data_IF_692768730083
#
_entry.id   IF_692768730083
#
_cell.length_a   1.000
_cell.length_b   1.000
_cell.length_c   1.000
_cell.angle_alpha   90.00
_cell.angle_beta   90.00
_cell.angle_gamma   90.00
#
_symmetry.space_group_name_H-M   'P 1'
#
loop_
_entity.id
_entity.type
_entity.pdbx_description
1 polymer ?
#
# COMPACT_ATOMS: atom_id res chain seq x y z
N UNK A 1 -70.19 55.98 22.65
CA UNK A 1 -68.87 56.62 21.98
C UNK A 1 -68.24 55.25 22.31
N UNK A 2 -68.45 54.08 21.59
CA UNK A 2 -66.86 53.57 21.89
C UNK A 2 -66.05 52.82 21.06
N UNK A 3 -64.74 53.39 20.78
CA UNK A 3 -63.76 52.55 20.04
C UNK A 3 -63.83 51.21 20.01
N UNK A 4 -63.82 50.39 19.47
CA UNK A 4 -63.57 49.30 19.07
C UNK A 4 -62.06 48.37 18.92
N UNK A 5 -61.03 48.03 19.68
CA UNK A 5 -59.70 47.12 19.48
C UNK A 5 -60.09 46.37 18.70
N UNK A 6 -59.34 46.17 17.58
CA UNK A 6 -58.99 44.90 16.84
C UNK A 6 -57.90 44.44 16.68
N UNK A 7 -57.67 43.10 17.48
CA UNK A 7 -56.51 42.71 18.39
C UNK A 7 -56.07 42.00 16.69
N UNK A 8 -54.89 42.58 16.46
CA UNK A 8 -54.33 41.33 14.94
C UNK A 8 -53.15 40.10 15.87
N UNK A 9 -53.84 39.28 15.83
CA UNK A 9 -52.79 38.18 15.96
C UNK A 9 -52.01 37.82 14.70
N UNK A 10 -50.50 37.83 15.18
CA UNK A 10 -50.02 37.43 14.00
C UNK A 10 -49.04 36.01 14.25
N UNK A 11 -49.60 35.31 13.52
CA UNK A 11 -49.20 34.27 13.85
C UNK A 11 -47.38 33.97 12.82
N UNK A 12 -46.60 34.38 13.38
CA UNK A 12 -45.40 33.75 13.57
C UNK A 12 -45.23 32.01 12.75
N UNK A 13 -45.17 31.69 11.58
CA UNK A 13 -44.82 30.45 11.44
C UNK A 13 -43.24 30.35 11.24
N UNK A 14 -42.69 29.56 11.96
CA UNK A 14 -41.53 28.93 12.04
C UNK A 14 -41.19 27.83 11.19
N UNK A 15 -40.89 28.53 10.21
CA UNK A 15 -39.98 26.88 8.94
C UNK A 15 -39.18 26.74 9.78
N UNK A 16 -39.26 25.82 9.96
CA UNK A 16 -37.53 24.40 10.50
C UNK A 16 -37.14 23.84 8.96
N UNK A 17 -35.85 24.70 8.67
CA UNK A 17 -35.05 24.30 7.72
C UNK A 17 -34.73 23.04 7.74
N UNK A 18 -34.80 22.17 7.67
CA UNK A 18 -33.98 21.15 7.70
C UNK A 18 -32.96 21.19 6.70
N UNK A 19 -32.22 21.27 6.95
CA UNK A 19 -30.59 20.89 6.13
C UNK A 19 -30.83 19.65 5.84
N UNK A 20 -30.71 18.89 5.04
CA UNK A 20 -30.27 17.18 4.45
C UNK A 20 -28.78 17.93 4.71
N UNK A 21 -28.42 17.08 5.61
CA UNK A 21 -27.04 16.75 5.78
C UNK A 21 -26.23 16.00 4.37
N UNK A 22 -25.31 16.68 3.86
CA UNK A 22 -24.51 15.71 3.04
C UNK A 22 -23.85 14.98 3.52
N UNK A 23 -24.19 13.26 3.51
CA UNK A 23 -23.16 12.92 3.94
C UNK A 23 -21.91 12.63 3.24
N UNK A 24 -21.10 13.37 3.34
CA UNK A 24 -19.70 13.28 3.27
C UNK A 24 -19.36 11.32 2.82
N UNK A 25 -20.27 10.99 1.72
CA UNK A 25 -19.39 9.73 1.12
C UNK A 25 -17.85 9.74 1.08
N UNK A 26 -17.34 8.89 2.49
CA UNK A 26 -15.54 9.13 2.71
C UNK A 26 -15.57 8.34 1.51
N UNK A 27 -14.96 9.05 0.89
CA UNK A 27 -13.84 9.01 -0.43
C UNK A 27 -12.64 7.84 -0.04
N UNK A 28 -13.32 6.63 0.12
CA UNK A 28 -12.17 5.84 0.18
C UNK A 28 -11.18 5.79 -0.46
N UNK A 29 -10.22 6.53 -0.28
CA UNK A 29 -8.71 6.78 -1.07
C UNK A 29 -7.90 5.39 -1.27
N UNK A 30 -7.91 5.72 -2.53
CA UNK A 30 -7.17 4.19 -3.65
C UNK A 30 -5.80 4.04 -2.85
N UNK A 31 -5.77 2.72 -2.44
CA UNK A 31 -4.64 2.41 -1.81
C UNK A 31 -3.60 2.66 -2.30
N UNK A 32 -2.52 3.20 -1.50
CA UNK A 32 -0.98 4.11 -2.09
C UNK A 32 -0.04 2.70 -2.23
N UNK A 33 0.67 2.41 -3.85
CA UNK A 33 1.59 1.91 -4.33
C UNK A 33 2.62 1.88 -3.59
N UNK A 34 2.86 0.67 -3.15
CA UNK A 34 4.28 0.60 -2.05
C UNK A 34 5.77 0.59 -3.04
N UNK A 35 5.90 0.29 -4.67
CA UNK A 35 6.61 0.64 -5.67
C UNK A 35 5.68 0.55 -6.69
N UNK A 36 6.87 1.80 -8.04
CA UNK A 36 6.42 1.59 -9.29
C UNK A 36 7.14 0.81 -10.28
N UNK A 37 6.68 0.61 -11.12
CA UNK A 37 8.03 0.12 -12.24
C UNK A 37 8.63 1.01 -12.63
N UNK A 38 9.79 0.79 -12.82
CA UNK A 38 11.03 1.89 -13.17
C UNK A 38 11.18 1.89 -14.61
N UNK A 39 11.32 3.31 -15.10
CA UNK A 39 11.40 3.89 -16.30
C UNK A 39 12.43 2.01 -17.37
N UNK A 40 11.95 1.79 -18.23
CA UNK A 40 13.02 0.29 -18.80
C UNK A 40 14.67 1.38 -19.20
N UNK A 41 15.75 1.25 -18.62
CA UNK A 41 16.59 1.46 -18.92
C UNK A 41 16.83 0.24 -19.53
N UNK A 42 18.04 0.61 -20.62
CA UNK A 42 18.48 -0.58 -21.48
C UNK A 42 19.26 -1.65 -20.61
N UNK A 43 18.52 -2.33 -20.12
CA UNK A 43 19.57 -3.25 -19.41
C UNK A 43 20.71 -4.23 -20.09
N UNK A 44 21.50 -3.54 -19.79
CA UNK A 44 22.95 -5.00 -20.04
C UNK A 44 22.54 -5.98 -19.74
N UNK A 45 22.55 -7.26 -21.06
CA UNK A 45 22.05 -8.62 -20.77
C UNK A 45 23.27 -9.10 -19.93
N UNK A 46 23.21 -8.76 -18.52
CA UNK A 46 23.49 -9.77 -17.19
C UNK A 46 23.10 -10.33 -17.44
N UNK A 47 23.81 -12.24 -17.61
CA UNK A 47 23.36 -13.41 -17.59
C UNK A 47 22.36 -14.08 -16.52
N UNK A 48 21.45 -13.88 -17.10
CA UNK A 48 19.86 -14.07 -16.12
C UNK A 48 20.19 -15.36 -15.06
N UNK A 49 19.79 -15.61 -14.29
CA UNK A 49 20.06 -16.32 -13.16
C UNK A 49 19.36 -17.90 -13.61
N UNK A 50 19.40 -19.03 -13.43
CA UNK A 50 18.68 -20.15 -14.06
C UNK A 50 17.21 -19.82 -13.29
N UNK A 51 16.82 -19.33 -12.28
CA UNK A 51 15.89 -19.55 -11.25
C UNK A 51 15.03 -18.47 -11.53
N UNK A 52 15.61 -17.19 -11.85
CA UNK A 52 14.92 -16.37 -12.31
C UNK A 52 13.62 -16.47 -14.01
N UNK A 53 12.83 -16.07 -13.33
CA UNK A 53 11.66 -16.42 -14.73
C UNK A 53 11.74 -14.98 -15.17
N UNK A 54 11.14 -13.77 -14.48
CA UNK A 54 11.27 -12.58 -14.80
C UNK A 54 11.78 -11.91 -13.71
N UNK A 55 12.16 -10.51 -14.46
CA UNK A 55 12.95 -9.34 -13.64
C UNK A 55 12.50 -7.95 -14.04
N UNK A 56 12.10 -7.17 -13.01
CA UNK A 56 12.37 -5.40 -13.91
C UNK A 56 12.90 -5.09 -12.26
N UNK A 57 13.12 -3.60 -12.98
CA UNK A 57 13.63 -2.25 -12.27
C UNK A 57 12.39 -1.56 -11.59
N UNK A 58 12.54 -1.27 -10.08
CA UNK A 58 11.19 -0.52 -9.21
C UNK A 58 12.04 0.40 -8.19
N UNK A 59 11.03 1.40 -8.26
CA UNK A 59 10.94 2.29 -7.49
C UNK A 59 10.53 2.52 -6.52
N UNK A 60 10.76 2.42 -4.89
CA UNK A 60 9.72 2.44 -3.71
C UNK A 60 8.89 3.84 -3.44
N UNK A 61 7.94 3.93 -3.01
CA UNK A 61 7.59 4.87 -2.07
C UNK A 61 8.83 5.27 -1.07
N UNK A 62 9.29 6.77 -0.76
CA UNK A 62 10.24 6.53 0.22
C UNK A 62 8.96 6.91 1.78
N UNK A 63 8.23 7.26 1.32
CA UNK A 63 7.22 8.29 2.59
C UNK A 63 6.59 7.12 2.65
N UNK A 64 5.83 5.99 2.11
CA UNK A 64 5.15 4.69 2.64
C UNK A 64 6.21 3.96 3.22
N UNK A 65 7.50 3.81 2.74
CA UNK A 65 8.19 2.88 3.42
C UNK A 65 9.09 3.26 4.86
N UNK A 66 8.77 4.60 4.76
CA UNK A 66 8.87 5.20 6.50
C UNK A 66 7.73 5.20 7.74
N UNK A 67 6.62 5.26 7.35
CA UNK A 67 5.61 4.49 8.07
C UNK A 67 5.41 3.19 7.98
N UNK A 68 5.97 2.60 7.08
CA UNK A 68 6.07 0.85 7.25
C UNK A 68 7.11 0.56 8.21
N UNK A 69 8.51 1.46 8.42
CA UNK A 69 9.14 0.92 9.52
C UNK A 69 8.74 1.54 11.09
N UNK A 70 8.31 2.23 10.70
CA UNK A 70 7.62 2.50 12.24
C UNK A 70 6.36 1.19 13.06
N UNK A 71 6.77 0.87 13.93
CA UNK A 71 6.07 0.07 14.69
C UNK A 71 5.00 -0.27 15.49
N UNK A 72 5.32 1.45 15.93
CA UNK A 72 4.06 2.42 16.60
C UNK A 72 3.30 3.01 16.04
N UNK A 73 3.34 2.94 14.42
CA UNK A 73 2.42 3.72 13.23
C UNK A 73 1.18 2.53 13.06
N UNK A 74 -0.19 2.85 13.62
CA UNK A 74 -1.03 1.78 13.94
C UNK A 74 -2.17 2.34 13.81
N UNK A 75 -3.47 1.87 12.82
CA UNK A 75 -3.19 0.80 11.85
C UNK A 75 -2.68 1.40 10.36
N UNK A 76 -1.42 0.43 10.07
CA UNK A 76 -1.05 1.04 8.70
C UNK A 76 -1.79 1.55 7.87
N UNK A 77 -1.51 2.40 7.05
CA UNK A 77 -1.98 2.76 5.68
C UNK A 77 -2.61 1.47 4.99
N UNK A 78 -3.51 1.44 4.34
CA UNK A 78 -3.90 0.61 2.99
C UNK A 78 -2.77 0.93 2.07
N UNK A 79 -2.01 -0.07 1.47
CA UNK A 79 -1.13 -0.30 0.43
C UNK A 79 -1.54 -1.60 -0.20
N UNK A 80 -0.83 -1.16 -1.62
CA UNK A 80 -0.70 -2.59 -2.71
C UNK A 80 0.44 -2.49 -3.27
N UNK A 81 0.87 -3.59 -3.56
CA UNK A 81 1.92 -4.09 -4.55
C UNK A 81 1.46 -4.30 -5.71
N UNK A 82 2.35 -4.45 -6.99
CA UNK A 82 1.67 -4.95 -8.26
C UNK A 82 3.46 -5.83 -8.73
N UNK A 83 2.86 -7.06 -9.47
CA UNK A 83 4.15 -7.35 -9.84
C UNK A 83 3.83 -7.27 -11.42
N UNK A 84 4.44 -8.67 -12.13
CA UNK A 84 4.28 -8.76 -13.57
C UNK A 84 3.01 -8.83 -14.24
N UNK A 85 1.94 -8.57 -13.42
CA UNK A 85 0.34 -8.65 -14.21
C UNK A 85 -0.02 -7.44 -14.02
N UNK A 86 -0.79 -6.55 -14.44
CA UNK A 86 -1.51 -5.36 -14.11
C UNK A 86 -2.61 -5.73 -12.72
N UNK A 87 -2.45 -6.56 -12.44
CA UNK A 87 -3.19 -6.64 -11.10
C UNK A 87 -2.22 -6.35 -9.79
N UNK A 88 -3.30 -5.02 -8.89
CA UNK A 88 -2.80 -4.91 -7.30
C UNK A 88 -3.27 -5.74 -6.33
N UNK A 89 -2.06 -5.99 -5.71
CA UNK A 89 -2.69 -7.03 -4.04
C UNK A 89 -2.02 -6.12 -3.01
N UNK A 90 -3.50 -6.20 -2.24
CA UNK A 90 -3.60 -5.25 -0.89
C UNK A 90 -2.66 -6.12 0.33
N UNK A 91 -1.72 -5.46 0.66
CA UNK A 91 -0.94 -5.95 1.79
C UNK A 91 -1.63 -5.83 3.35
N UNK A 92 -1.73 -7.35 3.84
CA UNK A 92 -2.17 -6.94 5.36
C UNK A 92 -1.05 -7.27 6.08
N UNK A 93 -0.22 -6.20 6.49
CA UNK A 93 0.65 -6.09 7.77
C UNK A 93 0.13 -6.69 9.10
N UNK A 94 0.94 -7.83 9.37
CA UNK A 94 0.62 -8.47 10.67
C UNK A 94 1.20 -8.03 11.96
N UNK A 95 2.85 -7.95 11.68
CA UNK A 95 3.79 -7.36 12.44
C UNK A 95 4.88 -6.50 11.69
N UNK A 96 5.11 -6.18 12.77
CA UNK A 96 6.19 -4.95 12.07
C UNK A 96 7.42 -4.49 13.52
N UNK A 97 8.65 -4.78 12.98
CA UNK A 97 9.59 -5.46 14.17
C UNK A 97 10.47 -4.30 13.96
N UNK A 98 10.62 -3.17 14.22
CA UNK A 98 11.66 -2.06 14.50
C UNK A 98 13.03 -2.27 14.98
N UNK A 99 14.11 -2.76 14.82
CA UNK A 99 15.17 -2.80 15.20
C UNK A 99 16.07 -1.31 15.11
N UNK A 100 17.65 -1.49 15.65
CA UNK A 100 18.51 -0.53 15.29
C UNK A 100 18.87 0.20 13.85
N UNK A 101 19.78 0.97 13.80
CA UNK A 101 20.23 1.77 12.27
C UNK A 101 18.82 1.79 11.55
N UNK A 102 18.16 1.83 11.41
CA UNK A 102 16.95 2.29 10.82
C UNK A 102 16.22 1.14 9.71
N UNK A 103 16.37 -0.32 10.39
CA UNK A 103 15.82 -1.66 10.18
C UNK A 103 14.82 -1.34 10.51
N UNK A 104 13.71 -2.47 9.36
CA UNK A 104 12.63 -3.00 10.30
C UNK A 104 12.16 -4.22 9.56
N UNK A 105 11.25 -5.22 9.92
CA UNK A 105 10.76 -6.41 9.79
C UNK A 105 9.17 -6.15 9.43
N UNK A 106 8.90 -6.36 8.27
CA UNK A 106 7.79 -6.68 8.33
C UNK A 106 7.24 -7.99 7.75
N UNK A 107 6.26 -8.55 8.12
CA UNK A 107 5.77 -9.63 8.27
C UNK A 107 3.88 -9.56 7.99
N UNK A 108 3.36 -10.44 6.63
CA UNK A 108 1.68 -10.12 6.20
C UNK A 108 1.56 -10.89 5.60
N UNK A 109 0.39 -11.17 5.27
CA UNK A 109 -0.63 -11.68 4.52
C UNK A 109 -0.95 -11.21 3.09
N UNK A 110 -1.86 -11.31 1.99
CA UNK A 110 -2.11 -10.87 1.29
C UNK A 110 -3.95 -10.23 1.42
N UNK A 111 -4.69 -9.19 1.47
CA UNK A 111 -6.40 -9.20 1.30
C UNK A 111 -6.80 -9.89 0.09
N UNK A 112 -7.95 -10.62 0.35
CA UNK A 112 -9.03 -11.45 -0.45
C UNK A 112 -9.04 -10.18 -1.67
N UNK A 113 -9.08 -10.98 -2.86
CA UNK A 113 -8.98 -12.28 -3.22
C UNK A 113 -7.83 -12.97 -3.24
N UNK A 114 -6.43 -12.03 -2.52
CA UNK A 114 -5.05 -12.33 -3.06
C UNK A 114 -4.80 -13.57 -2.07
N UNK A 115 -3.98 -14.26 -2.37
CA UNK A 115 -3.80 -15.65 -1.47
C UNK A 115 -2.06 -16.02 -1.18
N UNK A 116 -1.52 -15.53 -0.02
CA UNK A 116 -0.08 -15.59 0.02
C UNK A 116 0.68 -14.90 1.56
N UNK A 117 1.75 -14.94 1.55
CA UNK A 117 2.15 -14.24 2.25
C UNK A 117 3.93 -13.34 2.05
N UNK A 118 4.18 -12.81 3.09
CA UNK A 118 5.09 -12.34 2.86
C UNK A 118 6.11 -11.66 3.78
N UNK A 119 7.69 -11.65 4.10
CA UNK A 119 8.54 -11.39 4.63
C UNK A 119 9.45 -10.31 3.99
N UNK A 120 9.14 -9.23 4.69
CA UNK A 120 10.37 -7.96 3.92
C UNK A 120 10.89 -7.23 4.87
N UNK A 121 12.06 -6.72 4.76
CA UNK A 121 13.32 -6.19 5.48
C UNK A 121 13.49 -4.79 5.14
N UNK A 122 12.91 -3.86 5.63
CA UNK A 122 12.90 -2.50 5.41
C UNK A 122 14.03 -1.82 5.68
N UNK A 123 15.43 -1.24 5.16
CA UNK A 123 16.20 -0.59 5.48
C UNK A 123 16.90 0.92 4.81
N UNK A 124 16.52 1.73 5.65
CA UNK A 124 17.26 3.18 5.06
C UNK A 124 16.00 3.33 4.28
N UNK A 125 16.39 3.33 2.44
CA UNK A 125 15.34 3.36 1.41
C UNK A 125 15.29 2.04 0.66
N UNK A 126 15.74 0.96 1.12
CA UNK A 126 15.65 -0.05 0.58
C UNK A 126 14.61 -0.94 1.29
N UNK A 127 14.20 -2.41 0.08
CA UNK A 127 13.15 -2.98 0.90
C UNK A 127 13.53 -4.13 -0.46
N UNK A 128 13.86 -5.26 1.16
CA UNK A 128 14.37 -6.65 0.72
C UNK A 128 13.89 -7.76 1.10
N UNK A 129 13.27 -8.61 0.33
CA UNK A 129 12.82 -9.50 0.99
C UNK A 129 12.06 -11.34 -0.10
N UNK A 130 11.04 -11.45 -0.13
CA UNK A 130 10.30 -12.20 -0.46
C UNK A 130 8.47 -12.51 0.08
N UNK A 131 7.68 -12.38 -1.01
CA UNK A 131 6.69 -12.17 -1.18
C UNK A 131 5.90 -13.86 -2.14
N UNK A 132 5.22 -14.49 -1.61
CA UNK A 132 4.43 -15.44 -2.32
C UNK A 132 2.96 -15.28 -2.38
N UNK A 133 2.34 -15.14 -3.96
CA UNK A 133 1.07 -15.24 -4.03
C UNK A 133 0.29 -15.74 -4.81
N UNK A 134 -0.49 -17.06 -4.15
CA UNK A 134 -0.52 -18.45 -4.75
C UNK A 134 0.54 -19.33 -4.61
N UNK A 135 0.82 -19.75 -6.44
CA UNK A 135 2.20 -20.47 -6.25
C UNK A 135 2.90 -19.92 -6.53
N UNK A 136 3.28 -18.70 -6.94
CA UNK A 136 4.33 -17.33 -7.48
C UNK A 136 5.13 -17.47 -6.51
N UNK A 137 6.28 -16.68 -6.56
CA UNK A 137 7.00 -16.49 -5.78
C UNK A 137 8.06 -15.22 -5.97
N UNK A 138 8.02 -14.44 -5.56
CA UNK A 138 8.50 -12.90 -5.61
C UNK A 138 9.80 -12.67 -4.78
N UNK A 139 10.84 -12.25 -5.12
CA UNK A 139 11.56 -11.46 -4.46
C UNK A 139 12.03 -9.96 -4.76
N UNK A 140 12.51 -8.94 -3.75
CA UNK A 140 12.67 -7.92 -4.15
C UNK A 140 13.80 -7.89 -3.70
N UNK A 141 15.49 -7.32 -4.32
CA UNK A 141 16.40 -7.24 -4.40
C UNK A 141 17.42 -6.06 -4.78
N UNK A 142 18.20 -5.34 -3.92
CA UNK A 142 19.44 -4.22 -4.22
C UNK A 142 20.06 -4.80 -4.94
N UNK A 143 20.24 -4.11 -5.91
CA UNK A 143 21.41 -4.53 -6.91
C UNK A 143 22.68 -3.24 -7.50
N UNK A 144 22.58 -2.83 -6.43
CA UNK A 144 23.80 -1.40 -6.16
C UNK A 144 23.06 -0.13 -6.93
N UNK A 145 24.06 1.37 -5.69
CA UNK A 145 23.52 2.18 -6.79
C UNK A 145 22.24 2.29 -5.86
N UNK A 146 21.53 2.33 -5.12
CA UNK A 146 19.97 2.20 -4.55
C UNK A 146 19.09 1.73 -5.50
N UNK A 147 19.55 0.76 -6.75
CA UNK A 147 18.46 0.32 -7.21
C UNK A 147 18.02 -0.79 -6.60
N UNK A 148 16.60 -0.90 -7.05
CA UNK A 148 15.83 -2.42 -7.20
C UNK A 148 15.52 -3.13 -7.69
N UNK A 149 15.38 -4.52 -7.80
CA UNK A 149 14.61 -5.48 -8.54
C UNK A 149 13.29 -6.12 -8.08
N UNK A 150 12.45 -6.48 -8.67
CA UNK A 150 11.44 -7.16 -8.71
C UNK A 150 11.65 -8.77 -9.17
N UNK A 151 11.92 -9.74 -9.14
CA UNK A 151 12.07 -10.57 -9.38
C UNK A 151 10.93 -12.14 -9.16
N UNK A 152 10.38 -12.54 -10.07
CA UNK A 152 9.56 -13.86 -10.12
C UNK A 152 10.71 -14.80 -9.86
N UNK A 153 10.36 -15.77 -9.21
CA UNK A 153 11.62 -16.91 -9.20
C UNK A 153 10.62 -18.42 -9.31
N UNK A 154 11.68 -19.40 -9.94
CA UNK A 154 11.69 -20.74 -9.66
C UNK A 154 11.96 -21.28 -8.44
N UNK A 155 11.45 -21.92 -7.25
CA UNK A 155 12.09 -22.35 -5.77
C UNK A 155 12.72 -23.36 -5.91
N UNK A 156 12.21 -24.24 -7.21
CA UNK A 156 12.63 -25.55 -7.37
C UNK A 156 14.06 -25.28 -7.95
N UNK A 157 14.42 -24.20 -8.65
CA UNK A 157 15.89 -23.95 -9.35
C UNK A 157 16.91 -23.27 -8.16
N UNK A 158 16.12 -22.84 -7.28
CA UNK A 158 17.07 -22.25 -6.40
C UNK A 158 17.97 -22.88 -5.91
N UNK A 159 19.39 -22.51 -5.79
CA UNK A 159 20.65 -23.08 -4.83
C UNK A 159 19.94 -23.39 -3.42
N UNK A 160 20.22 -24.68 -3.05
CA UNK A 160 19.77 -25.16 -1.77
C UNK A 160 21.20 -24.41 -0.80
N UNK A 161 20.73 -23.69 0.06
CA UNK A 161 22.02 -22.97 1.27
C UNK A 161 22.84 -24.15 1.94
#
# INVERSE_FOLDING_TARGET
MTPSFYLIVAVVSLALFSTPGDAVAGETAEPASLWYSAPTTDQSSAQRRPWVIRERDIILDVQLLQILKDATARPHPRMTVDFFDANRHELDITSTVSRFNDTAVLRGSFKPPSRGDFTLVATRNLLVGSLQVGDRFYKTEHVGNGRLKLLEVDPRKMPSE
#
